data_IF_233253156468
#
_entry.id   IF_233253156468
#
_cell.length_a   1.000
_cell.length_b   1.000
_cell.length_c   1.000
_cell.angle_alpha   90.00
_cell.angle_beta   90.00
_cell.angle_gamma   90.00
#
_symmetry.space_group_name_H-M   'P 1'
#
loop_
_entity.id
_entity.type
_entity.pdbx_description
1 polymer ?
#
# COMPACT_ATOMS: atom_id res chain seq x y z
N UNK A 1 -32.08 11.90 -2.76
CA UNK A 1 -31.24 12.18 -1.79
C UNK A 1 -29.75 11.51 -2.37
N UNK A 2 -29.53 12.36 -3.67
CA UNK A 2 -28.41 12.09 -3.97
C UNK A 2 -26.86 12.49 -3.96
N UNK A 3 -27.27 13.79 -4.16
CA UNK A 3 -26.17 14.99 -3.26
C UNK A 3 -25.13 14.92 -3.21
N UNK A 4 -24.91 14.03 -2.13
CA UNK A 4 -23.96 13.63 -0.82
C UNK A 4 -22.73 13.01 -1.20
N UNK A 5 -22.76 11.96 -2.58
CA UNK A 5 -22.06 11.10 -3.00
C UNK A 5 -21.11 11.56 -3.62
N UNK A 6 -21.37 12.98 -4.88
CA UNK A 6 -20.85 12.98 -5.78
C UNK A 6 -19.46 14.08 -5.02
N UNK A 7 -20.27 15.21 -4.10
CA UNK A 7 -18.97 16.26 -3.83
C UNK A 7 -17.32 15.20 -2.94
N UNK A 8 -18.26 14.06 -2.26
CA UNK A 8 -17.04 13.09 -1.44
C UNK A 8 -16.02 12.85 -2.03
N UNK A 9 -16.14 12.16 -3.72
CA UNK A 9 -15.59 11.15 -4.21
C UNK A 9 -14.60 12.31 -5.32
N UNK A 10 -15.65 13.79 -5.58
CA UNK A 10 -13.89 14.52 -5.90
C UNK A 10 -13.00 15.44 -4.67
N UNK A 11 -13.45 15.59 -3.75
CA UNK A 11 -12.56 15.46 -2.34
C UNK A 11 -11.59 14.16 -2.35
N UNK A 12 -12.09 13.27 -2.56
CA UNK A 12 -11.03 11.88 -2.15
C UNK A 12 -9.96 11.86 -2.95
N UNK A 13 -10.23 12.09 -4.44
CA UNK A 13 -9.50 12.15 -5.61
C UNK A 13 -8.31 13.87 -5.45
N UNK A 14 -8.49 14.70 -5.17
CA UNK A 14 -7.34 15.67 -5.03
C UNK A 14 -7.13 15.58 -3.72
N UNK A 15 -7.55 14.66 -2.65
CA UNK A 15 -6.50 14.50 -1.88
C UNK A 15 -5.33 13.11 -1.90
N UNK A 16 -5.76 12.57 -3.07
CA UNK A 16 -4.80 11.88 -3.42
C UNK A 16 -3.85 12.12 -4.23
N UNK A 17 -4.26 12.87 -5.13
CA UNK A 17 -3.28 13.40 -6.29
C UNK A 17 -2.07 14.69 -5.76
N UNK A 18 -2.67 15.33 -4.41
CA UNK A 18 -2.10 16.13 -3.51
C UNK A 18 -1.11 15.35 -2.86
N UNK A 19 -1.37 14.14 -2.54
CA UNK A 19 -0.60 13.07 -1.66
C UNK A 19 0.78 12.05 -2.78
N UNK A 20 0.12 11.76 -3.92
CA UNK A 20 1.28 11.38 -4.49
C UNK A 20 1.94 12.46 -5.62
N UNK A 21 1.76 13.85 -5.37
CA UNK A 21 2.77 15.14 -5.69
C UNK A 21 4.04 14.86 -4.52
N UNK A 22 3.32 15.16 -3.23
CA UNK A 22 4.19 15.06 -2.36
C UNK A 22 4.90 13.86 -2.06
N UNK A 23 4.62 12.93 -2.16
CA UNK A 23 5.60 11.09 -2.06
C UNK A 23 6.37 11.12 -2.81
N UNK A 24 5.83 11.99 -4.31
CA UNK A 24 6.87 11.92 -5.43
C UNK A 24 7.88 11.97 -5.03
N UNK A 25 7.92 14.22 -4.27
CA UNK A 25 9.25 14.63 -4.04
C UNK A 25 9.78 13.97 -3.38
N UNK A 26 9.67 12.87 -2.87
CA UNK A 26 10.47 12.65 -1.58
C UNK A 26 10.66 12.96 -0.20
N UNK A 27 10.29 14.46 0.05
CA UNK A 27 10.84 15.35 1.05
C UNK A 27 9.93 14.81 2.38
N UNK A 28 10.95 14.28 2.88
CA UNK A 28 10.40 13.80 4.50
C UNK A 28 9.63 14.97 4.96
N UNK A 29 9.92 16.25 4.93
CA UNK A 29 9.79 17.54 5.80
C UNK A 29 7.70 17.36 5.15
N UNK A 30 7.51 17.27 3.67
CA UNK A 30 6.79 17.41 2.91
C UNK A 30 5.30 16.44 3.10
N UNK A 31 6.41 15.15 3.70
CA UNK A 31 5.93 14.02 3.96
C UNK A 31 4.87 14.24 5.67
N UNK A 32 5.19 14.86 6.21
CA UNK A 32 4.90 15.34 7.21
C UNK A 32 4.38 16.39 7.33
N UNK A 33 4.20 17.70 6.75
CA UNK A 33 3.16 18.51 6.27
C UNK A 33 2.23 17.65 6.03
N UNK A 34 2.18 16.89 4.44
CA UNK A 34 0.61 16.24 4.28
C UNK A 34 0.06 15.57 5.12
N UNK A 35 0.38 14.80 6.21
CA UNK A 35 0.30 13.84 7.03
C UNK A 35 -0.96 14.71 8.26
N UNK A 36 -0.11 15.95 8.21
CA UNK A 36 -1.14 17.14 9.11
C UNK A 36 -1.68 18.01 8.51
N UNK A 37 -1.74 17.87 7.00
CA UNK A 37 -3.12 18.29 6.36
C UNK A 37 -4.09 17.25 6.15
N UNK A 38 -4.01 16.20 6.24
CA UNK A 38 -4.92 15.20 6.19
C UNK A 38 -6.01 14.71 7.86
N UNK A 39 -5.15 15.08 8.59
CA UNK A 39 -5.88 15.55 9.68
C UNK A 39 -7.22 16.18 9.79
N UNK A 40 -7.47 16.84 8.63
CA UNK A 40 -8.72 17.29 8.16
C UNK A 40 -10.03 16.59 8.13
N UNK A 41 -9.28 15.54 7.37
CA UNK A 41 -9.95 14.45 7.24
C UNK A 41 -10.77 13.73 8.51
N UNK A 42 -11.84 13.68 8.78
CA UNK A 42 -13.18 13.09 9.67
C UNK A 42 -13.00 11.91 10.49
N UNK A 43 -11.61 11.35 9.96
CA UNK A 43 -11.22 9.73 10.46
C UNK A 43 -10.24 9.22 9.66
N UNK A 44 -8.72 8.63 10.84
CA UNK A 44 -7.86 7.82 10.29
C UNK A 44 -8.09 7.07 9.45
N UNK A 45 -8.92 6.05 9.44
CA UNK A 45 -9.01 5.19 8.15
C UNK A 45 -9.10 5.77 6.72
N UNK A 46 -9.40 7.18 7.08
CA UNK A 46 -9.46 8.08 5.25
C UNK A 46 -8.07 8.41 4.34
N UNK A 47 -7.29 8.59 5.73
CA UNK A 47 -5.35 8.68 5.59
C UNK A 47 -5.38 7.98 5.36
N UNK A 48 -5.31 6.62 5.88
CA UNK A 48 -4.82 5.30 5.38
C UNK A 48 -5.08 5.39 4.32
N UNK A 49 -6.74 5.39 3.70
CA UNK A 49 -7.08 4.84 2.38
C UNK A 49 -6.06 5.94 1.41
N UNK A 50 -6.21 7.10 1.73
CA UNK A 50 -5.60 8.14 1.05
C UNK A 50 -4.24 8.10 0.67
N UNK A 51 -3.36 7.75 1.64
CA UNK A 51 -2.23 7.77 1.90
C UNK A 51 -1.49 6.15 0.66
N UNK A 52 -2.53 4.85 1.00
CA UNK A 52 -2.75 3.62 0.54
C UNK A 52 -2.80 3.99 -1.07
N UNK A 53 -4.05 4.67 -1.73
CA UNK A 53 -4.28 5.01 -3.24
C UNK A 53 -2.97 5.61 -3.70
N UNK A 54 -2.29 6.50 -3.17
CA UNK A 54 -1.17 7.52 -3.40
C UNK A 54 -0.03 6.16 -3.66
N UNK A 55 0.24 5.66 -2.90
CA UNK A 55 1.18 4.49 -3.26
C UNK A 55 0.91 3.77 -4.08
N UNK A 56 -0.07 3.45 -4.64
CA UNK A 56 -0.62 2.83 -5.28
C UNK A 56 -0.58 3.15 -6.70
N UNK A 57 -0.88 4.48 -7.35
CA UNK A 57 -0.87 5.58 -8.08
C UNK A 57 0.49 5.79 -8.70
N UNK A 58 1.22 6.55 -7.29
CA UNK A 58 2.38 6.19 -7.47
C UNK A 58 3.47 5.19 -8.17
N UNK A 59 2.82 4.20 -7.34
CA UNK A 59 3.56 3.16 -8.65
C UNK A 59 3.36 3.19 -9.65
N UNK A 60 2.51 3.46 -10.44
CA UNK A 60 1.97 3.37 -11.84
C UNK A 60 2.74 4.39 -12.89
N UNK A 61 3.05 6.01 -11.99
CA UNK A 61 3.31 6.92 -12.52
C UNK A 61 5.10 6.86 -12.89
N UNK A 62 5.30 6.92 -11.25
CA UNK A 62 6.50 6.78 -10.94
C UNK A 62 7.37 5.37 -10.27
N UNK A 63 7.95 4.39 -10.34
CA UNK A 63 8.08 3.21 -9.66
C UNK A 63 9.18 3.20 -8.92
N UNK A 64 10.13 4.41 -9.25
CA UNK A 64 11.52 4.76 -8.31
C UNK A 64 11.11 5.27 -7.44
N UNK A 65 10.14 6.37 -7.55
CA UNK A 65 9.77 7.42 -6.10
C UNK A 65 9.00 6.09 -5.31
N UNK A 66 7.70 5.36 -5.97
CA UNK A 66 7.16 4.46 -5.20
C UNK A 66 7.67 3.28 -4.37
N UNK A 67 8.85 2.76 -5.06
CA UNK A 67 10.26 1.85 -3.93
C UNK A 67 10.64 2.91 -3.17
N UNK A 68 11.08 4.49 -3.09
CA UNK A 68 11.62 4.81 -2.46
C UNK A 68 10.65 4.91 -0.95
N UNK A 69 9.51 5.25 -0.99
CA UNK A 69 8.49 5.72 -0.53
C UNK A 69 8.54 3.88 0.57
N UNK A 70 8.15 3.35 -0.40
CA UNK A 70 8.11 1.69 0.44
C UNK A 70 9.48 1.46 1.46
N UNK A 71 10.82 1.52 1.04
CA UNK A 71 11.94 1.61 1.63
C UNK A 71 12.05 2.64 3.01
N UNK A 72 11.49 3.77 2.84
CA UNK A 72 11.19 4.88 3.94
C UNK A 72 10.03 4.51 4.63
N UNK A 73 9.30 3.35 4.62
CA UNK A 73 7.39 3.06 5.11
C UNK A 73 7.90 3.69 6.66
N UNK A 74 8.60 4.10 7.51
CA UNK A 74 8.26 5.04 8.80
C UNK A 74 8.07 6.37 8.96
N UNK A 75 7.71 6.93 7.40
CA UNK A 75 7.37 8.44 7.29
C UNK A 75 5.89 8.39 7.04
N UNK A 76 5.81 7.62 7.06
CA UNK A 76 4.12 7.42 6.76
C UNK A 76 3.48 6.97 8.17
N UNK A 77 3.98 6.58 8.88
CA UNK A 77 3.43 6.05 10.80
C UNK A 77 3.45 7.99 11.38
N UNK A 78 2.06 7.94 12.01
CA UNK A 78 1.45 6.79 12.59
C UNK A 78 0.13 5.92 11.81
N UNK A 79 0.37 6.76 10.63
CA UNK A 79 -1.02 7.23 9.45
C UNK A 79 -1.79 6.22 8.63
N UNK A 80 -0.13 5.40 8.46
CA UNK A 80 0.01 4.24 7.57
C UNK A 80 1.07 3.20 7.88
N UNK A 81 0.77 2.11 8.38
CA UNK A 81 1.87 1.01 8.50
C UNK A 81 2.04 0.49 7.51
N UNK A 82 2.78 0.50 6.34
CA UNK A 82 3.24 -0.49 5.20
C UNK A 82 3.28 -1.46 5.73
N UNK A 83 3.76 -1.63 6.55
CA UNK A 83 4.03 -3.18 6.71
C UNK A 83 2.92 -4.13 7.01
N UNK A 84 2.28 -3.97 7.95
CA UNK A 84 1.54 -4.03 8.62
C UNK A 84 0.00 -4.51 7.19
N UNK A 85 -0.06 -3.13 6.52
CA UNK A 85 -0.76 -3.49 5.32
C UNK A 85 -0.16 -4.81 4.46
N UNK A 86 1.04 -4.56 4.30
CA UNK A 86 1.62 -5.37 3.39
C UNK A 86 1.23 -7.32 3.69
N UNK A 87 1.20 -7.36 4.95
CA UNK A 87 0.88 -8.57 5.57
C UNK A 87 -0.57 -8.90 5.14
N UNK A 88 -1.22 -7.81 5.59
CA UNK A 88 -3.07 -8.06 5.61
C UNK A 88 -3.09 -8.25 4.08
N UNK A 89 -2.98 -7.69 3.11
CA UNK A 89 -2.78 -7.90 2.05
C UNK A 89 -2.51 -9.28 1.55
N UNK A 90 -1.38 -9.47 1.69
CA UNK A 90 -1.16 -11.21 0.98
C UNK A 90 -1.46 -12.30 1.68
N UNK A 91 -1.96 -11.79 3.10
CA UNK A 91 -3.08 -13.31 3.97
C UNK A 91 -4.23 -12.90 3.17
N UNK A 92 -5.17 -11.67 3.25
CA UNK A 92 -6.35 -12.06 2.39
C UNK A 92 -6.57 -12.46 0.74
N UNK A 93 -5.18 -12.05 0.47
CA UNK A 93 -5.52 -12.31 -1.19
C UNK A 93 -5.08 -13.81 -1.18
N UNK A 94 -4.08 -14.70 -0.75
CA UNK A 94 -4.25 -16.38 -0.72
C UNK A 94 -5.03 -16.42 0.31
N UNK A 95 -5.58 -16.66 1.33
CA UNK A 95 -7.16 -16.73 1.91
C UNK A 95 -8.43 -16.79 0.80
N UNK A 96 -8.02 -15.53 0.32
CA UNK A 96 -9.43 -15.66 -1.01
C UNK A 96 -9.87 -16.58 -2.15
N UNK A 97 -8.20 -17.32 -2.38
CA UNK A 97 -7.48 -17.70 -3.35
C UNK A 97 -7.62 -19.43 -2.78
N UNK A 98 -8.42 -19.84 -1.46
CA UNK A 98 -8.46 -20.95 -0.58
C UNK A 98 -7.18 -21.47 0.37
N UNK A 99 -5.69 -20.75 0.08
CA UNK A 99 -5.01 -21.17 1.16
C UNK A 99 -4.68 -21.23 1.93
N UNK A 100 -4.26 -21.97 2.96
CA UNK A 100 -4.57 -21.88 3.97
C UNK A 100 -3.21 -21.59 5.03
N UNK A 101 -3.31 -20.37 5.92
CA UNK A 101 -2.73 -20.16 7.07
C UNK A 101 -1.80 -21.11 7.76
N UNK A 102 -0.18 -21.27 7.96
CA UNK A 102 0.36 -22.83 8.35
C UNK A 102 0.35 -23.88 7.58
N UNK A 103 -0.39 -23.69 6.26
CA UNK A 103 -0.22 -25.26 5.54
C UNK A 103 0.55 -24.84 4.07
N UNK A 104 -0.25 -23.83 3.28
CA UNK A 104 0.16 -23.47 2.13
C UNK A 104 1.36 -22.17 2.17
N UNK A 105 0.58 -21.07 3.18
CA UNK A 105 1.57 -20.29 3.38
C UNK A 105 2.16 -19.85 5.06
N UNK A 106 3.39 -19.24 5.42
CA UNK A 106 3.49 -18.71 7.10
C UNK A 106 4.58 -17.55 6.57
N UNK A 107 4.81 -17.06 7.99
CA UNK A 107 5.55 -15.88 8.24
C UNK A 107 6.29 -16.67 8.92
N UNK A 108 8.60 -17.30 8.86
CA UNK A 108 9.21 -17.73 9.18
C UNK A 108 9.82 -16.49 10.48
N UNK A 109 9.80 -15.28 9.81
CA UNK A 109 9.75 -13.81 10.77
C UNK A 109 9.05 -12.72 9.95
N UNK A 110 8.89 -11.49 11.01
CA UNK A 110 8.38 -10.40 10.40
C UNK A 110 8.85 -9.98 8.73
N UNK A 111 7.84 -10.06 8.17
CA UNK A 111 7.92 -10.13 6.76
C UNK A 111 8.79 -10.64 5.80
N UNK A 112 8.91 -11.91 6.37
CA UNK A 112 9.93 -12.91 5.86
C UNK A 112 8.40 -14.73 5.58
N UNK A 113 7.92 -14.41 4.44
CA UNK A 113 6.89 -14.57 3.88
C UNK A 113 7.43 -16.31 3.49
N UNK A 114 7.01 -17.07 3.37
CA UNK A 114 7.13 -19.03 3.02
C UNK A 114 6.52 -19.20 2.13
N UNK A 115 5.97 -19.64 1.18
CA UNK A 115 4.87 -20.29 0.23
C UNK A 115 5.79 -21.63 0.24
N UNK A 116 4.27 -22.52 -0.32
CA UNK A 116 4.50 -23.86 -1.23
C UNK A 116 5.08 -22.89 -2.93
N UNK A 117 4.98 -24.11 -3.50
CA UNK A 117 4.76 -24.05 -5.02
C UNK A 117 3.50 -22.82 -5.29
N UNK A 118 2.41 -23.95 -5.18
CA UNK A 118 1.30 -23.24 -5.34
C UNK A 118 0.96 -22.33 -5.09
N UNK A 119 0.86 -21.97 -3.95
CA UNK A 119 0.74 -20.82 -3.40
C UNK A 119 1.60 -19.22 -3.98
N UNK A 120 2.66 -19.45 -4.27
CA UNK A 120 3.76 -18.73 -5.20
C UNK A 120 3.22 -18.49 -6.06
N UNK A 121 2.96 -19.65 -7.00
CA UNK A 121 2.84 -18.85 -8.31
C UNK A 121 1.17 -18.15 -8.38
N UNK A 122 -0.08 -18.68 -7.80
CA UNK A 122 -1.46 -17.61 -7.61
C UNK A 122 -1.17 -16.95 -6.64
N UNK A 123 -0.31 -16.51 -6.09
CA UNK A 123 0.76 -14.98 -5.55
C UNK A 123 1.11 -13.99 -6.61
N UNK A 124 1.46 -14.71 -7.46
CA UNK A 124 2.46 -13.90 -8.73
C UNK A 124 1.10 -13.49 -9.84
N UNK A 125 0.07 -14.29 -9.87
CA UNK A 125 -1.21 -14.14 -10.72
C UNK A 125 -1.79 -12.53 -10.76
N UNK A 126 -2.33 -11.78 -11.62
CA UNK A 126 -2.83 -10.50 -11.55
C UNK A 126 -2.39 -9.60 -10.88
N UNK A 127 -1.31 -9.56 -10.32
CA UNK A 127 -0.77 -8.87 -9.63
C UNK A 127 -0.73 -7.27 -10.09
N UNK A 128 -0.98 -6.12 -9.72
CA UNK A 128 -0.94 -4.30 -10.04
C UNK A 128 0.96 -4.56 -10.18
N UNK A 129 1.15 -2.89 -10.54
CA UNK A 129 2.74 -2.74 -10.37
C UNK A 129 2.85 -2.45 -9.06
N UNK A 130 1.96 -1.89 -8.56
CA UNK A 130 1.68 -1.48 -7.02
C UNK A 130 2.11 -2.88 -6.30
N UNK A 131 1.16 -3.70 -6.04
CA UNK A 131 1.75 -5.07 -5.71
C UNK A 131 2.57 -6.03 -5.93
N UNK A 132 2.85 -5.55 -7.14
CA UNK A 132 4.91 -6.17 -7.50
C UNK A 132 5.54 -5.12 -6.74
N UNK A 133 5.69 -4.15 -6.55
CA UNK A 133 6.68 -3.12 -5.65
C UNK A 133 6.80 -3.63 -4.19
N UNK A 134 5.52 -4.09 -3.37
CA UNK A 134 5.28 -4.25 -2.40
C UNK A 134 5.91 -5.40 -2.20
N UNK A 135 5.87 -6.78 -2.74
CA UNK A 135 6.31 -8.13 -2.53
C UNK A 135 7.61 -7.47 -2.96
N UNK A 136 8.19 -6.77 -3.50
CA UNK A 136 9.88 -6.59 -3.77
C UNK A 136 10.87 -6.18 -2.51
N UNK A 137 10.07 -4.99 -2.42
CA UNK A 137 10.44 -4.07 -1.22
C UNK A 137 10.06 -4.10 0.38
N UNK A 138 8.83 -4.98 0.07
CA UNK A 138 8.49 -5.07 1.59
C UNK A 138 9.17 -6.44 1.95
N UNK A 139 8.49 -7.48 0.88
CA UNK A 139 9.04 -9.21 1.45
C UNK A 139 10.00 -9.34 0.57
N UNK A 140 11.05 -9.09 0.00
CA UNK A 140 12.40 -9.05 -0.70
C UNK A 140 11.88 -10.14 -2.12
N UNK A 141 10.43 -10.00 -2.40
CA UNK A 141 10.22 -11.54 -3.42
C UNK A 141 10.29 -11.26 -4.52
N UNK A 142 11.25 -11.11 -5.30
CA UNK A 142 11.46 -10.50 -6.58
C UNK A 142 10.70 -11.95 -7.76
N UNK A 143 10.20 -11.36 -8.47
CA UNK A 143 9.70 -12.64 -10.10
C UNK A 143 10.75 -11.59 -11.16
N UNK A 144 11.19 -12.62 -11.84
CA UNK A 144 12.05 -12.65 -13.27
C UNK A 144 10.77 -12.82 -14.32
#
# INVERSE_FOLDING_TARGET
>A
MAQGREDQNHSDESYVELAVDVLQAQHREYIQALKDFLTVLPNPRLIELVLTKAIYQLAEIDREACRWILRNSAYLMPELDVRDYAVQWVCCKLQSQGFIFNQDFWFAEPLKLELTKNAELELCQNLSIGDRLILEEIFNIYYS
#
